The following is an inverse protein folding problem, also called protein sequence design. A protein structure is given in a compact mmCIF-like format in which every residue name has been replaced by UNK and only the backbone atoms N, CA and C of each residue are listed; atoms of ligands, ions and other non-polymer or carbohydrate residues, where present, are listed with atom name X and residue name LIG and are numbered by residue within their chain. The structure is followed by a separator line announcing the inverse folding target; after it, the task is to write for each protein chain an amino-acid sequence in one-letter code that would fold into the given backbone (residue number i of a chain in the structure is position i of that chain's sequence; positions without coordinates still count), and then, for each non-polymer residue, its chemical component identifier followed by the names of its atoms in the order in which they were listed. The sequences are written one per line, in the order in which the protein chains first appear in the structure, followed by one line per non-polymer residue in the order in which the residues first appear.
data_IF_098674705293
#
_entry.id   IF_098674705293
#
_cell.length_a   1.000
_cell.length_b   1.000
_cell.length_c   1.000
_cell.angle_alpha   90.00
_cell.angle_beta   90.00
_cell.angle_gamma   90.00
#
_symmetry.space_group_name_H-M   'P 1'
#
loop_
_entity.id
_entity.type
_entity.pdbx_description
1 polymer ?
#
# COMPACT_ATOMS: atom_id res chain seq x y z
N UNK A 1 6.71 -33.24 -5.34
CA UNK A 1 5.79 -31.83 -5.41
C UNK A 1 6.09 -30.52 -6.17
N UNK A 2 5.03 -30.16 -6.29
CA UNK A 2 4.82 -28.94 -7.23
C UNK A 2 5.52 -27.89 -6.26
N UNK A 3 7.08 -27.38 -6.47
CA UNK A 3 7.44 -26.22 -5.75
C UNK A 3 6.34 -24.90 -5.15
N UNK A 4 6.11 -24.86 -3.59
CA UNK A 4 4.79 -23.76 -3.70
C UNK A 4 5.41 -22.47 -3.77
N UNK A 5 5.24 -21.95 -5.02
CA UNK A 5 5.22 -20.59 -5.39
C UNK A 5 4.65 -19.78 -4.23
N UNK A 6 5.75 -19.03 -3.90
CA UNK A 6 5.79 -17.73 -2.52
C UNK A 6 4.86 -16.49 -3.06
N UNK A 7 4.44 -15.75 -2.43
CA UNK A 7 4.04 -14.22 -2.49
C UNK A 7 4.83 -13.30 -1.81
N UNK A 8 5.67 -12.20 -2.76
CA UNK A 8 6.78 -11.50 -2.29
C UNK A 8 6.35 -10.24 -2.06
N UNK A 9 6.67 -9.49 -1.00
CA UNK A 9 6.79 -8.09 -1.01
C UNK A 9 8.43 -7.10 -0.88
N UNK A 10 8.86 -6.86 -2.13
CA UNK A 10 10.28 -6.08 -1.93
C UNK A 10 10.14 -4.99 -1.63
N UNK A 11 10.58 -4.34 -0.36
CA UNK A 11 11.05 -3.19 -0.06
C UNK A 11 12.32 -2.83 -0.55
N UNK A 12 12.56 -1.98 -1.43
CA UNK A 12 13.56 -1.61 -2.21
C UNK A 12 14.34 -0.83 -1.29
N UNK A 13 14.03 0.67 -0.75
CA UNK A 13 14.45 1.30 -0.54
C UNK A 13 13.33 1.52 0.59
N UNK A 14 13.93 2.66 2.07
CA UNK A 14 13.05 3.88 2.79
C UNK A 14 13.26 5.10 2.24
N UNK A 15 13.93 5.04 1.80
CA UNK A 15 13.81 7.11 1.04
C UNK A 15 12.52 6.92 0.62
N UNK A 16 12.18 8.25 0.57
CA UNK A 16 10.85 8.84 0.08
C UNK A 16 10.52 10.42 -0.13
N UNK A 17 10.08 11.10 -1.29
CA UNK A 17 10.14 12.41 -1.52
C UNK A 17 8.72 13.01 -0.85
N UNK A 18 7.84 12.08 -0.76
CA UNK A 18 6.32 12.30 -0.39
C UNK A 18 6.29 12.62 1.40
N UNK A 19 5.87 13.76 1.81
CA UNK A 19 5.48 13.56 3.45
C UNK A 19 4.44 13.15 4.11
N UNK A 20 3.33 12.19 3.71
CA UNK A 20 2.34 12.22 3.86
C UNK A 20 1.95 11.36 4.86
N UNK A 21 0.95 12.43 5.82
CA UNK A 21 0.19 12.23 6.99
C UNK A 21 -0.14 11.00 7.84
N UNK A 22 0.01 10.44 6.94
CA UNK A 22 -0.27 8.77 7.54
C UNK A 22 0.81 7.83 7.63
N UNK A 23 2.34 9.07 7.00
CA UNK A 23 3.60 7.86 7.32
C UNK A 23 4.37 8.50 7.63
N UNK A 24 5.74 8.14 8.26
CA UNK A 24 6.62 8.89 8.62
C UNK A 24 7.72 8.36 8.45
N UNK A 25 7.75 7.67 7.02
CA UNK A 25 9.17 6.80 6.68
C UNK A 25 10.33 7.60 6.17
N UNK A 26 9.56 8.68 5.94
CA UNK A 26 10.60 9.84 5.16
C UNK A 26 11.70 10.28 6.15
N UNK A 27 11.07 10.14 7.51
CA UNK A 27 11.75 10.90 9.01
C UNK A 27 12.77 9.62 9.05
N UNK A 28 13.06 8.54 8.43
CA UNK A 28 13.71 7.01 8.90
C UNK A 28 14.35 6.92 7.35
N UNK A 29 14.93 7.28 6.83
CA UNK A 29 15.04 6.25 5.49
C UNK A 29 16.50 5.95 5.44
N UNK A 30 16.25 4.88 4.70
CA UNK A 30 17.63 3.87 4.26
C UNK A 30 19.00 5.01 3.67
N UNK A 31 20.02 4.44 3.86
CA UNK A 31 21.39 4.78 3.40
C UNK A 31 21.29 4.01 2.27
N UNK A 32 21.58 4.93 0.95
CA UNK A 32 21.69 3.92 -0.42
C UNK A 32 23.05 2.55 -0.35
N UNK A 33 23.94 3.05 0.10
CA UNK A 33 24.85 2.00 0.48
C UNK A 33 24.31 0.50 1.47
N UNK A 34 23.37 1.31 2.41
CA UNK A 34 23.41 -0.02 2.92
C UNK A 34 21.73 -0.98 2.37
N UNK A 35 21.07 -0.28 1.33
CA UNK A 35 20.34 -1.25 0.33
C UNK A 35 20.63 -2.22 -0.05
N UNK A 36 19.16 -3.15 0.12
CA UNK A 36 19.23 -4.59 -0.58
C UNK A 36 19.97 -4.47 -2.28
N UNK A 37 21.17 -5.42 -2.27
CA UNK A 37 21.58 -5.47 -3.61
C UNK A 37 21.05 -6.20 -4.81
N UNK A 38 21.59 -6.01 -5.55
CA UNK A 38 21.23 -7.06 -6.87
C UNK A 38 21.49 -8.53 -6.16
N UNK A 39 22.87 -9.09 -6.01
CA UNK A 39 23.21 -9.97 -5.28
C UNK A 39 22.24 -10.79 -4.00
N UNK A 40 21.40 -10.13 -3.40
CA UNK A 40 20.77 -10.26 -2.20
C UNK A 40 19.55 -10.92 -3.04
N UNK A 41 18.62 -9.37 -4.42
CA UNK A 41 17.60 -9.80 -5.04
C UNK A 41 18.13 -11.31 -5.59
N UNK A 42 19.06 -11.66 -5.93
CA UNK A 42 19.13 -13.03 -6.79
C UNK A 42 18.94 -14.24 -5.85
N UNK A 43 19.09 -14.39 -4.76
CA UNK A 43 19.11 -15.05 -3.57
C UNK A 43 17.30 -15.29 -3.34
N UNK A 44 16.36 -14.59 -3.78
CA UNK A 44 14.95 -14.95 -3.37
C UNK A 44 14.52 -16.11 -4.46
N UNK A 45 13.49 -16.79 -3.74
CA UNK A 45 12.95 -17.55 -4.73
C UNK A 45 12.04 -17.22 -5.71
N UNK A 46 11.30 -18.15 -6.54
CA UNK A 46 9.97 -18.16 -7.50
C UNK A 46 8.84 -17.66 -7.21
N UNK A 47 8.41 -16.59 -7.33
CA UNK A 47 7.19 -16.19 -6.79
C UNK A 47 6.05 -16.25 -7.99
N UNK A 48 4.94 -16.20 -7.32
CA UNK A 48 3.63 -16.42 -7.99
C UNK A 48 3.72 -14.04 -8.12
N UNK A 49 3.48 -13.97 -6.88
CA UNK A 49 3.48 -12.40 -7.31
C UNK A 49 4.38 -11.94 -6.41
N UNK A 50 4.96 -10.68 -6.68
CA UNK A 50 5.74 -9.64 -6.35
C UNK A 50 5.72 -8.41 -6.15
N UNK A 51 5.55 -7.72 -4.92
CA UNK A 51 5.05 -6.20 -5.09
C UNK A 51 6.46 -5.48 -4.54
N UNK A 52 6.93 -4.62 -5.64
CA UNK A 52 7.92 -3.95 -5.23
C UNK A 52 7.32 -2.71 -4.62
N UNK A 53 7.82 -2.15 -3.80
CA UNK A 53 7.54 -0.98 -3.04
C UNK A 53 8.74 -0.11 -2.14
N UNK A 54 8.67 0.85 -1.24
CA UNK A 54 9.42 1.24 -0.55
C UNK A 54 8.78 2.39 0.34
N UNK A 55 10.31 3.40 0.54
CA UNK A 55 9.77 4.96 0.75
C UNK A 55 8.69 4.69 -0.67
N UNK A 56 9.72 5.48 -1.98
CA UNK A 56 9.48 5.61 -3.09
C UNK A 56 10.74 4.95 -3.94
N UNK A 57 10.14 4.18 -4.57
CA UNK A 57 10.87 2.80 -5.14
C UNK A 57 11.80 3.54 -6.87
N UNK A 58 11.14 4.36 -7.30
CA UNK A 58 11.87 4.89 -8.45
C UNK A 58 12.91 6.54 -8.08
N UNK A 59 13.05 6.27 -6.80
CA UNK A 59 14.29 7.16 -5.76
C UNK A 59 15.82 6.19 -6.53
N UNK A 60 15.53 4.83 -6.79
CA UNK A 60 16.46 4.09 -6.88
C UNK A 60 17.08 4.03 -8.40
N UNK A 61 18.14 4.29 -8.62
CA UNK A 61 18.88 4.42 -10.00
C UNK A 61 18.75 3.00 -10.32
N UNK A 62 18.91 1.82 -9.83
CA UNK A 62 19.55 0.72 -10.22
C UNK A 62 17.72 0.18 -10.20
N UNK A 63 16.55 0.53 -9.99
CA UNK A 63 15.25 -0.18 -10.03
C UNK A 63 14.87 -1.13 -11.16
N UNK A 64 15.69 -0.46 -12.15
CA UNK A 64 15.39 -1.42 -13.67
C UNK A 64 16.14 -2.54 -13.54
N UNK A 65 17.20 -2.73 -12.84
CA UNK A 65 18.21 -4.15 -12.65
C UNK A 65 17.44 -4.90 -11.54
N UNK A 66 17.00 -4.30 -10.62
CA UNK A 66 16.26 -5.24 -9.80
C UNK A 66 15.11 -5.67 -10.05
N UNK A 67 13.96 -4.88 -11.48
CA UNK A 67 12.97 -5.63 -11.90
C UNK A 67 13.38 -6.57 -12.56
N UNK A 68 14.60 -6.78 -13.72
CA UNK A 68 15.11 -7.15 -14.77
C UNK A 68 15.22 -8.75 -13.94
N UNK A 69 15.92 -8.74 -12.31
CA UNK A 69 15.91 -10.26 -11.99
C UNK A 69 15.05 -10.73 -11.15
N UNK A 70 14.21 -9.64 -11.12
CA UNK A 70 12.57 -10.35 -10.33
C UNK A 70 11.74 -10.82 -11.42
N UNK A 71 11.90 -10.15 -12.44
CA UNK A 71 11.20 -10.61 -13.79
C UNK A 71 11.60 -12.14 -14.15
N UNK A 72 12.65 -12.76 -13.79
CA UNK A 72 13.36 -13.76 -14.25
C UNK A 72 12.45 -15.29 -12.95
N UNK A 73 11.96 -14.59 -11.98
CA UNK A 73 11.72 -15.66 -11.00
C UNK A 73 9.66 -14.98 -10.44
N UNK A 74 9.58 -14.00 -11.30
CA UNK A 74 8.08 -14.39 -10.57
C UNK A 74 7.23 -14.34 -12.03
N UNK A 75 5.39 -14.44 -11.53
CA UNK A 75 5.30 -14.98 -12.96
C UNK A 75 4.04 -13.41 -12.72
N UNK A 76 4.02 -12.54 -12.35
CA UNK A 76 3.21 -11.26 -11.66
C UNK A 76 4.17 -10.35 -11.07
N UNK A 77 4.44 -9.54 -11.62
CA UNK A 77 5.33 -7.64 -10.77
C UNK A 77 3.93 -6.93 -10.59
N UNK A 78 3.60 -6.27 -9.74
CA UNK A 78 3.53 -4.53 -9.32
C UNK A 78 4.28 -4.09 -8.45
N UNK A 79 4.77 -3.03 -9.11
CA UNK A 79 5.33 -1.73 -8.92
C UNK A 79 4.42 -0.98 -7.93
N UNK A 80 4.54 -0.56 -6.51
CA UNK A 80 3.80 0.86 -6.02
C UNK A 80 4.25 2.39 -5.61
N UNK A 81 3.83 2.93 -6.33
CA UNK A 81 4.71 4.59 -6.41
C UNK A 81 4.06 5.67 -6.01
N UNK A 82 4.53 6.32 -5.83
CA UNK A 82 3.54 7.85 -5.40
C UNK A 82 3.57 8.79 -7.00
N UNK A 83 3.71 8.25 -7.84
CA UNK A 83 3.66 8.45 -9.57
C UNK A 83 4.61 9.84 -9.35
N UNK A 84 5.72 10.30 -8.99
CA UNK A 84 5.96 11.56 -9.30
C UNK A 84 6.72 11.53 -9.95
N UNK A 85 7.54 10.24 -10.41
CA UNK A 85 9.28 10.24 -11.16
C UNK A 85 8.24 10.15 -13.08
N UNK A 86 7.77 10.50 -13.34
CA UNK A 86 6.86 10.44 -14.50
C UNK A 86 8.05 9.15 -15.74
N UNK A 87 8.83 10.17 -16.12
CA UNK A 87 9.47 9.82 -17.17
C UNK A 87 10.60 8.28 -16.85
N UNK A 88 10.99 7.99 -15.59
CA UNK A 88 11.45 7.08 -15.16
C UNK A 88 10.26 6.17 -15.06
N UNK A 89 8.81 6.06 -14.98
CA UNK A 89 8.08 4.91 -14.76
C UNK A 89 7.59 4.80 -16.20
N UNK A 90 7.60 5.80 -17.18
CA UNK A 90 7.48 5.25 -18.79
C UNK A 90 8.74 4.57 -19.14
N UNK A 91 9.71 5.07 -18.83
CA UNK A 91 10.90 4.15 -19.10
C UNK A 91 10.71 2.97 -18.84
N UNK A 92 10.57 2.61 -17.38
CA UNK A 92 10.43 1.19 -16.94
C UNK A 92 9.40 0.60 -17.44
N UNK A 93 8.16 0.98 -17.73
CA UNK A 93 7.03 0.30 -18.77
C UNK A 93 6.92 0.28 -19.85
N UNK A 94 8.18 0.77 -20.90
CA UNK A 94 8.41 0.43 -21.67
C UNK A 94 9.56 -1.06 -22.19
N UNK A 95 10.13 -0.94 -21.13
CA UNK A 95 11.47 -2.09 -21.00
C UNK A 95 10.33 -3.28 -19.85
N UNK A 96 9.74 -3.53 -19.48
CA UNK A 96 8.91 -4.16 -18.69
C UNK A 96 7.29 -4.13 -19.00
N UNK A 97 7.00 -4.46 -20.22
CA UNK A 97 5.66 -4.33 -20.51
C UNK A 97 4.67 -5.35 -19.82
N UNK A 98 4.77 -5.92 -18.93
CA UNK A 98 3.83 -6.81 -18.03
C UNK A 98 4.26 -6.54 -16.44
N UNK A 99 5.13 -5.33 -16.32
CA UNK A 99 4.69 -5.21 -14.99
C UNK A 99 3.67 -4.10 -14.90
N UNK A 100 2.94 -4.92 -13.94
CA UNK A 100 2.03 -3.42 -13.51
C UNK A 100 2.38 -2.76 -12.62
N UNK A 101 1.71 -1.26 -12.51
CA UNK A 101 1.84 0.36 -12.05
C UNK A 101 0.54 0.51 -11.13
N UNK A 102 0.99 0.79 -9.75
CA UNK A 102 0.11 1.23 -9.04
C UNK A 102 0.14 2.56 -8.41
N UNK A 103 -0.11 3.54 -9.01
CA UNK A 103 -0.43 4.72 -8.48
C UNK A 103 -0.86 4.90 -7.30
N UNK A 104 0.34 5.98 -5.89
CA UNK A 104 -0.93 6.43 -4.59
C UNK A 104 -1.47 7.07 -4.99
N UNK A 105 -3.06 7.18 -5.15
CA UNK A 105 -3.68 8.87 -4.61
C UNK A 105 -5.19 8.86 -3.91
N UNK A 106 -4.75 9.39 -3.00
CA UNK A 106 -5.08 9.84 -1.55
C UNK A 106 -6.59 10.59 -2.07
N UNK A 107 -6.84 10.84 -2.69
CA UNK A 107 -8.36 11.78 -3.20
C UNK A 107 -8.58 12.61 -4.23
N UNK A 108 -9.01 13.48 -4.62
CA UNK A 108 -9.24 14.91 -5.59
C UNK A 108 -7.61 15.17 -5.61
N UNK A 109 -7.48 16.26 -6.21
CA UNK A 109 -6.18 17.11 -5.98
C UNK A 109 -6.25 17.38 -4.75
N UNK A 110 -6.84 18.60 -4.31
CA UNK A 110 -6.62 18.97 -3.00
C UNK A 110 -6.02 18.11 -1.69
N UNK A 111 -7.60 17.38 -2.33
CA UNK A 111 -7.03 15.83 -0.99
C UNK A 111 -5.58 15.25 -0.67
N UNK A 112 -5.25 15.12 -1.87
CA UNK A 112 -4.12 14.44 -2.38
C UNK A 112 -2.90 15.22 -2.08
N UNK A 113 -3.09 15.93 -2.24
CA UNK A 113 -1.75 17.01 -2.44
C UNK A 113 -1.66 17.31 -1.02
N UNK A 114 -2.55 17.47 0.05
CA UNK A 114 -2.75 17.72 1.32
C UNK A 114 -2.11 16.35 2.19
N UNK A 115 -2.76 15.32 2.39
CA UNK A 115 -2.20 13.93 2.58
C UNK A 115 -1.17 13.44 2.23
N UNK A 116 -0.49 13.67 1.00
CA UNK A 116 0.55 13.07 0.41
C UNK A 116 1.55 13.80 0.98
N UNK A 117 1.28 15.46 1.17
CA UNK A 117 2.71 16.39 1.71
C UNK A 117 3.37 16.11 0.41
N UNK A 118 2.95 16.17 -0.67
CA UNK A 118 3.66 16.72 -1.79
C UNK A 118 2.72 17.30 -2.87
N UNK A 119 3.44 18.64 -3.25
CA UNK A 119 3.64 19.57 -4.52
C UNK A 119 2.83 19.18 -5.38
N UNK A 120 1.98 19.37 -5.96
CA UNK A 120 1.16 19.10 -7.14
C UNK A 120 1.34 17.44 -7.87
N UNK A 121 1.28 16.77 -6.52
CA UNK A 121 1.49 15.16 -6.41
C UNK A 121 0.14 14.56 -7.20
N UNK A 122 -1.29 15.32 -6.81
CA UNK A 122 -2.28 14.80 -7.73
C UNK A 122 -2.13 15.06 -9.49
N UNK A 123 -1.66 15.99 -9.78
CA UNK A 123 -1.58 15.85 -11.06
C UNK A 123 -0.21 14.98 -11.88
N UNK A 124 0.42 15.20 -11.05
CA UNK A 124 1.66 13.94 -11.59
C UNK A 124 1.51 12.55 -11.61
N UNK A 125 0.86 12.67 -10.40
CA UNK A 125 0.65 10.63 -10.43
C UNK A 125 -0.70 10.70 -11.64
N UNK A 126 -1.45 11.07 -11.76
CA UNK A 126 -2.17 11.04 -12.88
C UNK A 126 -1.96 11.67 -13.67
N UNK A 127 -1.14 12.12 -14.28
CA UNK A 127 -0.83 12.67 -15.76
C UNK A 127 0.72 11.14 -15.95
N UNK A 128 1.06 10.94 -15.19
CA UNK A 128 1.71 9.46 -15.10
C UNK A 128 0.71 8.41 -15.65
N UNK A 129 -0.24 7.71 -14.93
CA UNK A 129 -1.16 7.17 -15.44
C UNK A 129 -2.08 6.88 -16.74
N UNK A 130 -2.10 8.46 -17.15
CA UNK A 130 -2.59 8.74 -18.05
C UNK A 130 -1.64 8.24 -19.45
N UNK A 131 -0.64 9.12 -19.11
CA UNK A 131 0.32 8.25 -20.36
C UNK A 131 0.29 7.04 -20.32
N UNK A 132 0.48 6.10 -19.42
CA UNK A 132 0.23 4.67 -19.14
C UNK A 132 -0.72 4.10 -19.76
N UNK A 133 -2.18 4.65 -19.82
CA UNK A 133 -3.32 4.10 -20.26
C UNK A 133 -3.10 4.39 -22.15
N UNK A 134 -2.59 5.56 -22.58
CA UNK A 134 -2.49 6.15 -23.53
C UNK A 134 -1.23 5.23 -24.30
N UNK A 135 -0.22 4.27 -23.67
CA UNK A 135 0.92 3.86 -24.13
C UNK A 135 -0.07 2.49 -24.66
N UNK A 136 -1.11 2.07 -23.95
CA UNK A 136 -1.87 0.98 -24.27
C UNK A 136 -1.36 -0.25 -23.03
N UNK A 137 -0.93 0.28 -21.63
CA UNK A 137 0.00 -0.65 -21.08
C UNK A 137 -1.18 -1.29 -19.81
N UNK A 138 -0.75 -2.78 -19.82
CA UNK A 138 -1.80 -3.60 -19.46
C UNK A 138 -2.63 -3.57 -18.73
N UNK A 139 -1.82 -3.76 -17.24
CA UNK A 139 -1.73 -3.55 -15.67
C UNK A 139 -1.59 -2.28 -15.21
N UNK A 140 -2.40 -1.22 -15.54
CA UNK A 140 -2.37 0.02 -14.76
C UNK A 140 -3.72 0.45 -13.54
N UNK A 141 -3.08 1.04 -12.63
CA UNK A 141 -4.33 1.31 -11.43
C UNK A 141 -3.48 2.39 -10.70
N UNK A 142 -4.61 2.61 -10.01
CA UNK A 142 -4.07 3.49 -8.51
C UNK A 142 -4.62 2.85 -6.91
N UNK A 143 -4.49 3.61 -6.31
CA UNK A 143 -4.80 3.28 -4.75
C UNK A 143 -5.06 3.88 -3.96
N UNK A 144 -6.00 4.04 -3.08
CA UNK A 144 -6.68 4.79 -2.07
C UNK A 144 -6.22 4.18 -0.41
N UNK A 145 -5.41 4.95 0.53
CA UNK A 145 -5.66 4.55 1.91
C UNK A 145 -6.39 5.11 2.38
N UNK A 146 -8.01 4.58 2.41
CA UNK A 146 -9.23 5.59 2.88
C UNK A 146 -9.19 6.04 4.79
N UNK A 147 -9.35 7.47 4.66
CA UNK A 147 -9.33 7.95 6.03
C UNK A 147 -10.25 8.99 6.16
N UNK A 148 -10.46 9.77 7.63
CA UNK A 148 -11.99 10.69 7.66
C UNK A 148 -11.87 11.82 6.29
N UNK A 149 -10.67 12.39 6.05
CA UNK A 149 -9.88 13.48 5.33
C UNK A 149 -10.56 13.38 3.85
N UNK A 150 -10.60 12.08 3.45
CA UNK A 150 -11.06 11.43 1.85
C UNK A 150 -11.46 10.59 1.89
N UNK A 151 -12.03 10.19 2.88
CA UNK A 151 -13.42 9.10 2.46
C UNK A 151 -14.59 9.74 1.44
N UNK A 152 -15.05 10.94 1.09
CA UNK A 152 -15.66 11.77 0.65
C UNK A 152 -15.37 11.29 -1.06
N UNK A 153 -13.95 11.20 -1.10
CA UNK A 153 -13.48 11.22 -2.40
C UNK A 153 -13.41 9.22 -3.42
N UNK A 154 -13.77 9.26 -2.30
CA UNK A 154 -13.69 7.24 -2.64
C UNK A 154 -14.28 6.88 -3.67
N UNK A 155 -15.69 7.32 -3.86
CA UNK A 155 -16.57 7.32 -4.89
C UNK A 155 -16.63 7.57 -6.54
N UNK A 156 -16.21 9.28 -6.40
CA UNK A 156 -15.52 9.87 -7.28
C UNK A 156 -14.29 9.67 -7.73
N UNK A 157 -12.87 8.60 -6.83
CA UNK A 157 -12.34 8.64 -7.77
C UNK A 157 -12.20 6.67 -8.11
N UNK A 158 -12.75 5.98 -7.85
CA UNK A 158 -13.78 4.84 -8.10
C UNK A 158 -14.10 4.96 -9.88
N UNK A 159 -14.75 6.20 -10.06
CA UNK A 159 -15.28 6.46 -11.25
C UNK A 159 -14.35 6.85 -12.17
N UNK A 160 -13.48 7.67 -11.36
CA UNK A 160 -12.48 7.83 -12.02
C UNK A 160 -11.71 7.33 -13.14
N UNK A 161 -11.68 6.05 -12.20
CA UNK A 161 -10.82 4.88 -12.40
C UNK A 161 -11.15 4.19 -13.76
N UNK A 162 -12.98 3.58 -13.45
CA UNK A 162 -13.51 2.92 -14.34
C UNK A 162 -13.62 3.70 -15.82
N UNK A 163 -13.78 5.26 -15.90
CA UNK A 163 -13.54 6.14 -17.06
C UNK A 163 -12.24 5.89 -18.15
N UNK A 164 -11.15 5.59 -17.15
CA UNK A 164 -9.95 5.34 -17.77
C UNK A 164 -9.28 3.78 -17.96
N UNK A 165 -10.51 2.52 -17.45
CA UNK A 165 -10.26 0.94 -17.68
C UNK A 165 -9.33 0.62 -16.95
N UNK A 166 -8.89 1.90 -15.53
CA UNK A 166 -8.00 1.65 -14.54
C UNK A 166 -8.39 0.73 -13.63
N UNK A 167 -7.45 0.20 -12.84
CA UNK A 167 -7.94 -0.87 -11.30
C UNK A 167 -7.66 0.50 -10.51
N UNK A 168 -8.84 0.23 -9.68
CA UNK A 168 -8.92 0.75 -8.25
C UNK A 168 -8.34 -0.02 -7.11
N UNK A 169 -7.75 0.48 -6.35
CA UNK A 169 -7.53 -0.73 -5.07
C UNK A 169 -7.74 0.40 -3.56
N UNK A 170 -8.02 -0.24 -2.63
CA UNK A 170 -8.73 0.52 -1.86
C UNK A 170 -7.82 -0.40 -0.23
N UNK A 171 -7.39 0.50 0.61
CA UNK A 171 -7.08 0.25 2.11
C UNK A 171 -7.79 1.07 2.89
N UNK A 172 -7.67 0.86 4.57
CA UNK A 172 -8.14 1.43 5.21
C UNK A 172 -7.08 2.07 6.26
N UNK A 173 -7.09 3.04 6.68
CA UNK A 173 -5.77 3.52 7.49
C UNK A 173 -5.28 2.41 8.71
N UNK A 174 -4.21 2.37 8.77
CA UNK A 174 -3.33 1.54 9.77
C UNK A 174 -2.68 2.03 10.49
N UNK A 175 -1.62 1.34 11.08
CA UNK A 175 -0.52 1.70 11.92
C UNK A 175 0.35 0.65 11.73
N UNK A 176 1.86 0.60 11.62
CA UNK A 176 2.91 -0.33 11.44
C UNK A 176 4.18 0.44 11.22
N UNK A 177 4.80 -0.70 11.43
CA UNK A 177 6.28 -0.61 11.50
C UNK A 177 7.26 0.30 11.24
N UNK A 178 6.23 0.14 9.61
CA UNK A 178 6.83 0.22 8.10
C UNK A 178 6.75 1.46 7.82
N UNK A 179 5.79 2.21 8.39
CA UNK A 179 5.58 3.26 8.21
C UNK A 179 5.62 4.21 9.61
N UNK A 180 6.70 3.95 10.39
CA UNK A 180 6.83 4.55 11.54
C UNK A 180 5.96 5.40 12.35
N UNK A 181 4.62 4.54 12.05
CA UNK A 181 3.46 5.48 12.46
C UNK A 181 2.52 4.39 13.39
N UNK A 182 2.08 4.77 14.77
CA UNK A 182 1.85 4.45 15.70
C UNK A 182 -0.18 5.08 16.34
N UNK A 183 -0.20 5.97 15.79
CA UNK A 183 -1.17 6.70 15.77
C UNK A 183 -2.32 7.00 15.08
N UNK A 184 -2.44 6.83 13.44
CA UNK A 184 -3.15 6.55 12.70
C UNK A 184 -4.66 5.76 13.80
N UNK A 185 -5.87 6.74 13.08
CA UNK A 185 -7.14 6.47 13.97
C UNK A 185 -7.93 7.17 12.95
N UNK A 186 -8.96 6.25 12.72
CA UNK A 186 -10.29 7.27 11.98
C UNK A 186 -11.34 7.63 13.31
N UNK A 187 -11.33 9.00 12.99
CA UNK A 187 -11.87 9.46 13.90
C UNK A 187 -13.81 9.34 13.84
N UNK A 188 -14.11 9.32 12.39
CA UNK A 188 -15.65 9.23 12.41
C UNK A 188 -15.89 8.17 11.40
N UNK A 189 -16.05 7.24 12.47
CA UNK A 189 -16.13 5.55 11.59
C UNK A 189 -17.62 5.53 11.00
N UNK A 190 -18.91 6.07 11.26
CA UNK A 190 -19.96 5.73 10.09
C UNK A 190 -19.81 6.49 9.09
N UNK A 191 -19.11 7.58 9.38
CA UNK A 191 -18.65 8.77 7.78
C UNK A 191 -17.69 8.00 6.88
N UNK A 192 -16.90 7.31 7.56
CA UNK A 192 -16.03 6.29 6.46
C UNK A 192 -16.63 4.96 6.21
N UNK A 193 -17.44 4.39 7.09
CA UNK A 193 -18.09 3.02 6.44
C UNK A 193 -19.07 3.55 5.82
N UNK A 194 -19.76 4.29 6.24
CA UNK A 194 -20.89 5.08 5.10
C UNK A 194 -20.16 5.19 3.58
N UNK A 195 -18.84 5.61 3.06
CA UNK A 195 -18.30 6.03 1.90
C UNK A 195 -18.03 4.23 1.46
N UNK A 196 -17.54 3.51 2.29
CA UNK A 196 -16.72 2.20 2.02
C UNK A 196 -18.47 1.50 1.48
N UNK A 197 -19.36 1.56 2.04
CA UNK A 197 -20.84 0.82 1.90
C UNK A 197 -21.42 1.42 0.31
N UNK A 198 -20.87 2.86 -0.33
CA UNK A 198 -21.74 3.50 -0.98
C UNK A 198 -20.33 2.78 -2.59
N UNK A 199 -19.14 2.69 -2.11
CA UNK A 199 -18.22 1.77 -3.02
C UNK A 199 -19.06 0.47 -3.46
N UNK A 200 -19.15 -0.62 -2.00
CA UNK A 200 -20.12 -1.54 -2.12
C UNK A 200 -20.73 -2.08 -3.26
N UNK A 201 -21.45 -0.90 -2.99
CA UNK A 201 -22.92 -0.74 -3.81
C UNK A 201 -22.46 -0.44 -5.22
N UNK A 202 -21.28 0.19 -5.15
CA UNK A 202 -20.97 0.59 -6.87
C UNK A 202 -20.73 -0.49 -7.46
N UNK A 203 -19.87 -1.67 -6.99
CA UNK A 203 -18.74 -2.76 -7.16
C UNK A 203 -19.52 -3.61 -7.71
N UNK A 204 -21.01 -3.76 -6.76
CA UNK A 204 -22.10 -4.51 -6.85
C UNK A 204 -22.82 -4.90 -8.13
N UNK A 205 -23.31 -3.55 -8.70
CA UNK A 205 -23.71 -3.06 -10.34
C UNK A 205 -23.21 -4.04 -11.12
N UNK A 206 -21.90 -3.91 -11.14
CA UNK A 206 -21.15 -4.31 -12.08
C UNK A 206 -21.10 -6.02 -12.05
N UNK A 207 -21.33 -6.45 -13.58
CA UNK A 207 -20.86 -8.28 -13.86
C UNK A 207 -19.93 -8.76 -13.95
N UNK A 208 -18.96 -7.86 -13.86
CA UNK A 208 -17.02 -8.28 -13.17
C UNK A 208 -16.68 -8.98 -12.33
N UNK A 209 -16.20 -10.35 -12.35
CA UNK A 209 -16.25 -11.11 -10.89
C UNK A 209 -14.94 -10.53 -9.81
N UNK A 210 -14.21 -9.97 -10.68
CA UNK A 210 -13.11 -9.32 -10.27
C UNK A 210 -13.77 -8.03 -9.30
N UNK A 211 -14.77 -7.08 -9.42
CA UNK A 211 -15.44 -5.89 -8.81
C UNK A 211 -16.06 -6.63 -8.00
N UNK A 212 -16.54 -7.77 -7.57
CA UNK A 212 -17.30 -8.61 -6.60
C UNK A 212 -16.75 -8.63 -5.94
N UNK A 213 -15.47 -9.53 -5.61
CA UNK A 213 -14.09 -9.61 -5.09
C UNK A 213 -13.90 -8.63 -4.62
N UNK A 214 -13.67 -7.36 -5.06
CA UNK A 214 -13.42 -6.28 -4.13
C UNK A 214 -14.31 -5.90 -3.38
N UNK A 215 -15.46 -5.79 -3.57
CA UNK A 215 -16.95 -5.48 -2.93
C UNK A 215 -16.73 -5.81 -1.87
N UNK A 216 -16.23 -7.68 -1.84
CA UNK A 216 -16.23 -8.26 -0.45
C UNK A 216 -15.02 -8.21 -0.02
N UNK A 217 -13.97 -7.38 -0.53
CA UNK A 217 -12.58 -7.28 0.41
C UNK A 217 -13.14 -5.63 1.11
N UNK A 218 -13.72 -4.74 0.41
CA UNK A 218 -14.40 -3.54 1.04
C UNK A 218 -15.39 -3.73 2.40
N UNK A 219 -16.54 -4.34 2.12
CA UNK A 219 -16.99 -5.19 3.53
C UNK A 219 -15.97 -5.63 4.91
N UNK A 220 -15.22 -6.32 4.20
CA UNK A 220 -14.11 -6.82 5.64
C UNK A 220 -13.10 -5.05 5.86
N UNK A 221 -12.93 -4.19 4.98
CA UNK A 221 -12.38 -3.29 5.70
C UNK A 221 -13.55 -2.22 6.07
N UNK A 222 -15.03 -2.49 6.22
CA UNK A 222 -15.86 -1.93 7.44
C UNK A 222 -15.53 -2.77 8.62
N UNK A 223 -15.43 -3.99 8.59
CA UNK A 223 -15.62 -4.42 9.79
C UNK A 223 -14.06 -4.61 10.01
N UNK A 224 -12.94 -4.05 9.44
CA UNK A 224 -11.95 -4.07 10.18
C UNK A 224 -11.75 -2.83 10.87
N UNK A 225 -11.91 -1.46 10.26
CA UNK A 225 -12.49 -0.05 10.92
C UNK A 225 -13.51 0.04 12.07
N UNK A 226 -14.33 -0.92 12.74
CA UNK A 226 -14.63 -1.20 13.90
C UNK A 226 -14.40 -2.39 14.33
N UNK A 227 -13.18 -3.05 14.45
CA UNK A 227 -12.41 -3.53 15.50
C UNK A 227 -12.73 -4.78 15.53
N UNK A 228 -13.64 -5.13 14.32
CA UNK A 228 -13.66 -6.90 14.68
C UNK A 228 -12.70 -7.67 13.97
N UNK A 229 -12.89 -8.73 14.51
CA UNK A 229 -12.39 -10.47 13.99
C UNK A 229 -11.92 -10.45 12.45
N UNK A 230 -10.84 -11.34 11.81
CA UNK A 230 -10.70 -11.12 10.36
C UNK A 230 -12.09 -11.61 10.31
N UNK A 231 -12.44 -11.83 9.08
CA UNK A 231 -13.32 -12.74 8.32
C UNK A 231 -12.75 -13.66 7.60
N UNK A 232 -11.44 -13.90 7.27
CA UNK A 232 -10.57 -14.77 6.50
C UNK A 232 -9.39 -14.95 7.47
N UNK A 233 -8.68 -16.40 8.03
CA UNK A 233 -7.41 -16.64 7.87
C UNK A 233 -6.25 -16.26 7.62
N UNK A 234 -5.05 -15.61 8.79
CA UNK A 234 -3.85 -14.94 8.26
C UNK A 234 -3.41 -15.91 7.72
N UNK A 235 -2.70 -16.34 6.77
CA UNK A 235 -1.41 -16.91 5.97
C UNK A 235 -0.13 -16.55 5.65
N UNK A 236 -0.08 -15.46 6.85
CA UNK A 236 1.35 -14.87 6.18
C UNK A 236 2.67 -15.51 7.23
N UNK A 237 3.88 -15.62 6.43
CA UNK A 237 4.88 -16.30 6.44
C UNK A 237 4.95 -18.07 6.28
N UNK A 238 4.08 -18.05 5.61
CA UNK A 238 3.73 -19.55 4.91
C UNK A 238 3.47 -19.27 3.44
N UNK A 239 3.09 -18.32 3.01
CA UNK A 239 2.91 -18.33 1.31
C UNK A 239 3.08 -16.82 0.96
N UNK A 240 3.61 -15.99 2.05
CA UNK A 240 3.68 -14.62 1.81
C UNK A 240 5.06 -14.11 2.75
N UNK A 241 5.93 -13.30 2.27
CA UNK A 241 6.75 -12.68 3.26
C UNK A 241 7.25 -10.95 2.73
N UNK A 242 7.51 -10.45 3.53
CA UNK A 242 8.26 -9.29 3.29
C UNK A 242 9.54 -9.24 2.90
N UNK A 243 10.86 -8.54 2.58
CA UNK A 243 11.74 -8.15 2.85
C UNK A 243 12.04 -6.93 3.24
N UNK A 244 13.05 -5.92 3.55
CA UNK A 244 13.11 -5.03 4.00
C UNK A 244 14.31 -4.25 3.25
N UNK A 245 14.66 -2.78 2.96
CA UNK A 245 16.27 -3.08 2.63
C UNK A 245 17.52 -2.95 3.05
N UNK A 246 17.54 -4.19 4.37
CA UNK A 246 18.51 -4.38 4.79
C UNK A 246 18.61 -5.48 4.69
N UNK A 247 17.91 -6.25 3.48
CA UNK A 247 17.96 -7.62 3.63
C UNK A 247 17.00 -8.77 4.52
N UNK A 248 16.62 -8.10 5.97
CA UNK A 248 15.52 -8.95 6.99
C UNK A 248 14.61 -9.52 6.11
N UNK A 249 13.83 -10.88 6.02
CA UNK A 249 13.20 -10.91 5.80
C UNK A 249 12.10 -11.34 6.89
N UNK A 250 11.03 -11.08 6.74
CA UNK A 250 9.70 -11.14 7.34
C UNK A 250 8.23 -11.67 7.27
N UNK A 251 7.86 -11.77 8.14
CA UNK A 251 6.39 -12.66 7.76
C UNK A 251 5.65 -11.18 7.31
N UNK A 252 5.23 -10.23 7.74
CA UNK A 252 4.57 -9.11 7.26
C UNK A 252 4.82 -7.70 7.87
N UNK A 253 4.37 -7.13 7.24
CA UNK A 253 4.38 -5.01 7.85
C UNK A 253 3.66 -4.89 9.14
N UNK A 254 2.97 -5.90 9.65
CA UNK A 254 2.06 -5.23 10.47
C UNK A 254 1.97 -6.37 11.97
N UNK A 255 2.66 -7.67 12.21
CA UNK A 255 3.12 -7.95 13.30
C UNK A 255 3.74 -6.65 14.96
N UNK A 256 3.15 -7.11 15.73
CA UNK A 256 3.08 -6.16 16.96
C UNK A 256 4.62 -5.56 16.82
N UNK A 257 5.97 -6.92 16.74
CA UNK A 257 6.92 -5.95 17.12
C UNK A 257 7.71 -6.93 15.46
N UNK A 258 8.58 -5.91 15.69
CA UNK A 258 8.92 -6.27 13.61
C UNK A 258 10.03 -7.97 13.82
N UNK A 259 9.08 -8.59 13.51
CA UNK A 259 10.06 -10.22 13.44
C UNK A 259 10.13 -10.68 12.42
N UNK A 260 11.64 -10.48 12.78
CA UNK A 260 12.51 -10.99 11.52
C UNK A 260 12.91 -12.42 11.58
N UNK A 261 12.25 -13.67 10.55
CA UNK A 261 12.96 -14.52 10.22
C UNK A 261 13.95 -15.10 10.09
N UNK A 262 15.20 -13.86 9.30
CA UNK A 262 16.63 -13.99 9.22
C UNK A 262 16.54 -13.49 7.74
N UNK A 263 18.28 -13.24 7.67
CA UNK A 263 18.97 -11.73 6.57
C UNK A 263 19.11 -12.50 5.39
N UNK A 264 19.04 -11.80 4.70
CA UNK A 264 19.19 -12.88 2.83
C UNK A 264 20.39 -12.53 2.59
N UNK A 265 21.37 -11.48 3.33
CA UNK A 265 22.49 -10.86 3.09
C UNK A 265 23.92 -11.77 3.81
N UNK A 266 23.33 -12.52 5.05
CA UNK A 266 24.32 -13.13 5.29
C UNK A 266 23.80 -14.98 5.34
N UNK A 267 22.72 -15.21 4.23
CA UNK A 267 22.31 -16.53 4.00
C UNK A 267 21.30 -17.01 3.37
N UNK A 268 21.65 -17.92 2.68
CA UNK A 268 20.58 -18.55 1.12
C UNK A 268 19.03 -18.62 1.97
N UNK A 269 18.48 -18.56 0.99
CA UNK A 269 16.73 -18.47 1.10
C UNK A 269 16.44 -19.67 1.71
N UNK A 270 16.82 -21.17 1.05
CA UNK A 270 16.75 -22.19 1.89
C UNK A 270 16.83 -22.28 3.33
N UNK A 271 18.19 -21.77 3.73
CA UNK A 271 18.95 -22.05 5.25
C UNK A 271 17.72 -21.20 5.96
N UNK A 272 17.51 -19.86 5.33
CA UNK A 272 16.60 -18.69 6.18
C UNK A 272 15.36 -19.01 6.50
N UNK A 273 14.39 -19.86 5.21
CA UNK A 273 13.05 -20.09 5.25
C UNK A 273 12.51 -21.04 5.86
N UNK A 274 13.69 -21.87 6.06
CA UNK A 274 13.77 -23.69 6.95
C UNK A 274 14.35 -23.74 8.25
N UNK A 275 14.70 -22.18 8.56
CA UNK A 275 15.46 -22.37 9.90
C UNK A 275 14.30 -22.05 10.85
N UNK A 276 14.99 -22.62 12.16
CA UNK A 276 14.24 -22.68 13.65
C UNK A 276 13.48 -20.91 14.30
N UNK A 277 14.58 -20.14 13.50
CA UNK A 277 14.33 -19.04 13.42
C UNK A 277 12.55 -18.45 12.95
N UNK A 278 12.70 -19.08 11.82
CA UNK A 278 11.57 -19.02 10.89
C UNK A 278 10.15 -19.47 11.35
N UNK A 279 10.65 -20.78 12.22
CA UNK A 279 9.44 -21.29 12.44
C UNK A 279 8.82 -20.78 13.48
N UNK A 280 9.88 -19.90 14.70
CA UNK A 280 9.48 -19.29 15.65
C UNK A 280 8.20 -18.32 15.16
N UNK A 281 8.90 -17.33 14.19
CA UNK A 281 8.02 -16.29 13.76
C UNK A 281 7.32 -16.59 13.05
N UNK A 282 6.86 -17.79 12.51
CA UNK A 282 5.59 -18.38 12.13
C UNK A 282 4.27 -18.60 12.98
N UNK A 283 5.07 -19.12 14.18
CA UNK A 283 3.98 -19.35 15.66
C UNK A 283 3.93 -18.27 16.30
N UNK A 284 4.24 -17.31 15.88
CA UNK A 284 4.15 -15.91 16.43
C UNK A 284 2.69 -15.42 15.43
N UNK A 285 2.74 -15.65 14.08
CA UNK A 285 1.94 -15.57 13.39
C UNK A 285 0.46 -16.30 13.27
N UNK A 286 0.58 -17.48 14.12
CA UNK A 286 -0.67 -18.37 13.91
C UNK A 286 -0.73 -17.73 15.62
N UNK A 287 -0.75 -16.80 16.40
CA UNK A 287 -1.44 -16.54 17.11
C UNK A 287 -1.90 -15.18 17.48
N UNK A 288 -1.29 -14.57 15.97
CA UNK A 288 -2.10 -13.26 16.11
C UNK A 288 -3.09 -12.73 15.71
N UNK A 289 -3.40 -12.28 17.10
CA UNK A 289 -4.47 -11.77 17.20
C UNK A 289 -5.27 -10.34 16.55
N UNK A 290 -4.50 -9.91 15.74
CA UNK A 290 -4.45 -9.02 14.94
C UNK A 290 -5.70 -9.07 14.24
N UNK A 291 -6.49 -7.82 13.96
CA UNK A 291 -7.59 -7.60 13.14
C UNK A 291 -7.20 -7.27 11.67
N UNK A 292 -6.13 -7.25 11.48
CA UNK A 292 -5.44 -6.82 9.59
C UNK A 292 -6.48 -7.01 8.84
N UNK A 293 -6.55 -6.07 8.03
CA UNK A 293 -7.41 -6.74 6.19
C UNK A 293 -6.91 -5.57 5.54
N UNK A 294 -5.67 -6.20 5.26
CA UNK A 294 -4.37 -5.12 4.10
C UNK A 294 -4.53 -6.63 2.74
N UNK A 295 -4.51 -5.91 1.66
CA UNK A 295 -4.62 -6.65 0.39
C UNK A 295 -3.91 -7.72 0.29
N UNK A 296 -2.30 -7.52 0.77
CA UNK A 296 -1.22 -8.52 0.64
C UNK A 296 -1.54 -10.00 1.28
N UNK A 297 -2.63 -9.48 2.21
CA UNK A 297 -3.11 -10.95 3.36
C UNK A 297 -4.05 -11.62 3.36
N UNK A 298 -4.71 -10.67 2.52
CA UNK A 298 -6.23 -10.92 2.38
C UNK A 298 -6.26 -11.58 1.44
N UNK A 299 -5.72 -11.32 -0.08
CA UNK A 299 -6.13 -11.92 -1.25
C UNK A 299 -5.51 -13.21 -1.35
N UNK A 300 -4.27 -13.51 -0.81
CA UNK A 300 -4.39 -15.25 -0.83
C UNK A 300 -5.42 -15.89 -0.09
N UNK A 301 -5.33 -15.29 1.12
CA UNK A 301 -6.93 -16.02 1.89
C UNK A 301 -8.46 -15.97 0.75
N UNK A 302 -8.17 -15.07 0.25
CA UNK A 302 -9.53 -15.17 -0.57
C UNK A 302 -9.56 -15.99 -2.03
N UNK A 303 -8.27 -16.58 -2.27
CA UNK A 303 -8.34 -17.61 -3.29
C UNK A 303 -8.29 -18.87 -2.58
N UNK A 304 -7.46 -19.11 -1.39
CA UNK A 304 -7.91 -20.26 -1.01
C UNK A 304 -9.46 -20.84 -0.17
N UNK A 305 -9.83 -19.65 0.64
CA UNK A 305 -11.15 -19.80 0.59
C UNK A 305 -12.46 -19.40 0.20
N UNK A 306 -12.25 -19.39 -1.38
CA UNK A 306 -13.00 -18.43 -2.14
C UNK A 306 -14.48 -18.86 -1.94
N UNK A 307 -14.76 -19.93 -1.15
CA UNK A 307 -16.22 -20.54 -1.15
C UNK A 307 -17.34 -18.96 -0.08
N UNK A 308 -16.09 -18.61 0.57
CA UNK A 308 -16.83 -17.39 1.94
C UNK A 308 -17.18 -16.38 0.73
N UNK A 309 -15.74 -15.32 -0.04
CA UNK A 309 -16.52 -14.45 -1.02
C UNK A 309 -17.33 -14.58 -1.59
N UNK A 310 -17.63 -15.91 -2.54
CA UNK A 310 -18.84 -16.19 -3.07
C UNK A 310 -19.82 -16.73 -2.48
N UNK A 311 -19.71 -17.12 -1.29
CA UNK A 311 -21.52 -16.92 -0.64
C UNK A 311 -21.57 -15.75 -0.39
N UNK A 312 -20.72 -14.64 0.60
CA UNK A 312 -21.74 -13.41 0.42
C UNK A 312 -21.30 -12.48 -1.14
N UNK A 313 -20.92 -12.59 -2.09
CA UNK A 313 -21.39 -12.13 -3.09
C UNK A 313 -23.05 -12.45 -3.87
N UNK A 314 -22.73 -13.55 -3.69
CA UNK A 314 -24.25 -14.50 -4.02
C UNK A 314 -25.41 -14.30 -3.17
N UNK A 315 -25.21 -13.80 -1.70
CA UNK A 315 -26.03 -13.27 -0.67
C UNK A 315 -26.17 -12.33 -1.14
N UNK A 316 -25.71 -11.12 -2.26
CA UNK A 316 -25.67 -9.40 -2.17
C UNK A 316 -26.37 -9.47 -3.43
N UNK A 317 -25.53 -10.25 -4.64
CA UNK A 317 -26.18 -10.02 -5.69
C UNK A 317 -27.74 -10.83 -5.98
N UNK A 318 -27.86 -11.86 -5.35
CA UNK A 318 -29.54 -12.54 -5.80
C UNK A 318 -30.84 -11.88 -5.08
N UNK A 319 -30.40 -10.82 -4.59
CA UNK A 319 -31.47 -10.24 -4.00
C UNK A 319 -32.12 -8.84 -4.36
N UNK A 320 -33.13 -9.41 -5.35
CA UNK A 320 -33.83 -8.46 -5.72
C UNK A 320 -34.27 -7.10 -5.29
N UNK A 321 -33.65 -6.09 -5.27
CA UNK A 321 -33.67 -4.43 -4.68
C UNK A 321 -33.07 -3.84 -3.44
N UNK A 322 -32.49 -4.96 -3.22
CA UNK A 322 -31.72 -4.68 -1.83
C UNK A 322 -30.01 -4.32 -2.27
N UNK A 323 -29.97 -3.17 -1.47
CA UNK A 323 -28.19 -2.66 -1.86
C UNK A 323 -27.81 -3.58 -0.33
N UNK A 324 -26.48 -3.63 -0.51
CA UNK A 324 -25.46 -3.97 0.88
C UNK A 324 -25.91 -3.17 1.42
N UNK A 325 -26.12 -3.28 3.00
CA UNK A 325 -26.21 -1.95 3.94
C UNK A 325 -25.29 -2.76 5.32
N UNK A 326 -24.43 -1.88 5.51
CA UNK A 326 -23.49 -1.88 6.67
C UNK A 326 -24.39 -2.25 7.81
N UNK A 327 -25.59 -1.34 8.50
CA UNK A 327 -26.03 -1.70 9.64
C UNK A 327 -26.71 -3.18 9.51
N UNK A 328 -26.59 -4.21 8.78
CA UNK A 328 -26.28 -6.06 8.51
C UNK A 328 -25.24 -6.42 10.23
N UNK A 329 -23.97 -5.33 10.17
CA UNK A 329 -23.06 -5.66 10.91
C UNK A 329 -23.76 -5.57 12.36
N UNK A 330 -23.63 -6.18 13.32
CA UNK A 330 -24.25 -6.09 14.47
C UNK A 330 -23.16 -5.02 15.16
N UNK A 331 -22.03 -4.77 15.18
CA UNK A 331 -20.95 -4.15 15.21
C UNK A 331 -21.39 -2.83 15.17
N UNK A 332 -22.00 -2.28 13.83
CA UNK A 332 -22.32 -1.05 13.32
C UNK A 332 -23.29 -0.36 14.23
N UNK A 333 -24.63 -1.00 14.43
CA UNK A 333 -25.61 -0.99 15.55
C UNK A 333 -24.88 -0.63 16.75
N UNK A 334 -24.64 -1.63 17.54
CA UNK A 334 -24.26 -1.66 18.71
C UNK A 334 -23.45 -0.47 19.07
N UNK A 335 -22.64 0.29 17.99
CA UNK A 335 -21.96 1.74 18.05
C UNK A 335 -22.83 3.05 17.88
N UNK A 336 -23.68 2.60 17.35
CA UNK A 336 -24.31 3.94 16.99
C UNK A 336 -25.77 3.79 18.18
N UNK A 337 -26.04 3.13 18.31
CA UNK A 337 -26.63 2.63 19.92
C UNK A 337 -26.45 3.09 20.87
N UNK A 338 -24.43 3.14 21.17
CA UNK A 338 -23.52 3.64 21.96
C UNK A 338 -23.66 2.36 23.01
N UNK A 339 -24.02 1.29 22.54
CA UNK A 339 -23.51 -0.03 23.53
C UNK A 339 -21.87 -0.29 23.13
N UNK A 340 -21.12 0.05 22.45
CA UNK A 340 -19.87 -0.21 22.15
C UNK A 340 -19.77 1.75 22.00
N UNK A 341 -18.36 2.25 22.75
CA UNK A 341 -17.90 3.55 22.87
C UNK A 341 -16.61 3.58 22.02
N UNK A 342 -16.33 4.98 21.09
CA UNK A 342 -15.57 5.06 20.75
C UNK A 342 -14.12 4.67 20.97
N UNK A 343 -13.83 4.97 22.53
CA UNK A 343 -12.85 4.50 23.18
C UNK A 343 -12.55 3.02 23.53
N UNK A 344 -13.33 2.29 23.15
CA UNK A 344 -13.40 1.23 23.40
C UNK A 344 -12.97 0.67 21.49
N UNK A 345 -13.43 1.12 20.55
CA UNK A 345 -12.65 0.53 19.37
C UNK A 345 -11.62 1.41 19.06
N UNK A 346 -11.46 2.56 19.59
CA UNK A 346 -9.92 3.33 19.35
C UNK A 346 -9.05 2.58 20.01
N UNK A 347 -8.70 0.92 20.91
CA UNK A 347 -7.94 0.61 21.53
C UNK A 347 -8.09 -0.74 20.89
N UNK A 348 -8.97 -1.81 20.17
CA UNK A 348 -8.92 -2.41 19.40
C UNK A 348 -8.17 -1.78 18.00
N UNK A 349 -8.50 -0.45 17.13
CA UNK A 349 -8.05 -0.23 16.39
C UNK A 349 -6.32 0.14 16.35
N UNK A 350 -5.71 0.57 16.91
CA UNK A 350 -4.82 1.12 17.86
C UNK A 350 -4.09 -0.34 18.32
N UNK A 351 -3.34 -1.06 17.62
CA UNK A 351 -2.37 -1.93 18.30
C UNK A 351 -1.59 -1.15 18.67
N UNK A 352 -1.12 -1.45 20.18
CA UNK A 352 -0.30 -0.51 20.55
C UNK A 352 1.26 -1.18 20.36
N UNK A 353 1.57 -0.03 18.96
CA UNK A 353 3.19 -0.16 17.91
C UNK A 353 4.14 0.55 19.05
N UNK A 354 3.85 1.02 20.18
CA UNK A 354 4.43 2.99 20.41
C UNK A 354 5.96 2.30 20.65
N UNK A 355 6.00 0.71 21.22
CA UNK A 355 6.81 0.83 21.34
C UNK A 355 8.26 -0.05 20.49
N UNK A 356 7.66 -0.32 19.58
CA UNK A 356 8.34 -0.62 18.17
C UNK A 356 8.65 0.06 17.37
N UNK A 357 7.91 1.77 16.94
CA UNK A 357 7.88 2.56 16.45
C UNK A 357 8.84 4.13 17.66
N UNK A 358 9.18 3.35 18.69
CA UNK A 358 10.27 4.21 19.34
C UNK A 358 11.72 3.52 19.51
N UNK A 359 11.97 2.06 18.96
CA UNK A 359 12.67 1.32 18.88
C UNK A 359 13.25 1.33 17.96
N UNK A 360 12.34 1.03 16.80
CA UNK A 360 12.58 1.64 15.00
C UNK A 360 13.00 2.81 14.83
N UNK A 361 13.30 3.52 15.64
CA UNK A 361 13.82 4.66 15.13
C UNK A 361 14.94 4.63 16.59
N UNK A 362 16.08 3.89 16.21
CA UNK A 362 17.29 3.37 17.10
C UNK A 362 18.19 4.41 17.21
N UNK A 363 19.06 4.58 17.63
CA UNK A 363 19.78 6.09 18.52
C UNK A 363 20.57 6.52 17.20
N UNK A 364 20.53 5.78 16.30
CA UNK A 364 21.06 5.59 14.79
C UNK A 364 20.62 6.64 14.08
N UNK A 365 19.10 5.75 13.58
CA UNK A 365 18.12 6.78 13.04
C UNK A 365 17.56 7.72 13.45
N UNK A 366 18.06 8.00 14.81
CA UNK A 366 18.15 9.58 15.50
C UNK A 366 18.77 10.41 14.55
N UNK A 367 20.10 9.93 14.96
CA UNK A 367 21.25 10.79 14.82
C UNK A 367 21.49 10.94 13.17
N UNK A 368 20.68 10.00 12.39
CA UNK A 368 20.59 10.28 11.18
C UNK A 368 19.41 11.17 10.66
N UNK A 369 18.29 11.14 11.65
CA UNK A 369 17.42 12.69 10.83
C UNK A 369 17.87 13.58 11.13
N UNK A 370 18.74 14.19 11.93
CA UNK A 370 19.43 15.65 12.51
C UNK A 370 20.15 15.99 11.23
N UNK A 371 20.84 14.49 10.75
CA UNK A 371 21.91 14.71 9.01
C UNK A 371 21.08 15.09 7.95
N UNK A 372 20.22 14.40 7.71
CA UNK A 372 19.33 14.99 6.49
C UNK A 372 18.11 15.99 6.34
N UNK A 373 18.23 17.03 7.12
CA UNK A 373 18.09 18.00 7.74
C UNK A 373 18.71 19.14 6.66
N UNK A 374 20.03 18.38 6.70
CA UNK A 374 20.87 19.25 5.82
C UNK A 374 21.92 18.58 4.44
N UNK A 375 21.04 17.61 4.22
CA UNK A 375 21.91 16.85 3.28
C UNK A 375 21.87 17.07 1.69
N UNK A 376 22.65 16.60 0.58
CA UNK A 376 22.51 17.17 -0.51
C UNK A 376 21.24 16.54 -1.58
N UNK A 377 20.56 15.58 -0.38
CA UNK A 377 19.25 15.15 -1.03
C UNK A 377 18.27 15.91 -1.42
N UNK A 378 17.80 16.95 0.73
CA UNK A 378 16.82 17.65 0.75
C UNK A 378 17.26 19.05 -0.27
N UNK A 379 18.62 18.88 -0.32
CA UNK A 379 19.00 20.15 -1.33
C UNK A 379 18.29 20.35 -2.80
N UNK A 380 18.77 18.91 -3.37
CA UNK A 380 18.00 18.55 -4.51
C UNK A 380 16.95 18.68 -5.22
N UNK A 381 16.29 18.53 -4.08
CA UNK A 381 14.79 18.02 -3.67
C UNK A 381 14.05 19.57 -3.42
N UNK A 382 14.83 20.65 -3.23
CA UNK A 382 14.56 22.13 -2.91
C UNK A 382 14.58 22.40 -3.99
N UNK A 383 15.87 22.23 -4.67
CA UNK A 383 16.28 22.84 -6.30
C UNK A 383 15.42 22.04 -7.34
N UNK A 384 15.05 21.18 -7.07
CA UNK A 384 14.27 20.59 -8.25
C UNK A 384 12.40 20.80 -8.13
N UNK A 385 12.19 21.69 -6.49
CA UNK A 385 10.80 22.46 -6.77
C UNK A 385 11.25 23.85 -7.09
N UNK A 386 12.19 24.45 -6.71
CA UNK A 386 12.02 25.89 -7.24
C UNK A 386 12.33 25.60 -9.23
N UNK A 387 13.03 24.76 -9.40
CA UNK A 387 13.08 24.81 -10.63
C UNK A 387 11.84 24.74 -11.60
N UNK A 388 10.55 23.64 -10.58
CA UNK A 388 9.63 23.90 -11.31
C UNK A 388 8.61 25.01 -11.36
N UNK A 389 8.71 25.75 -10.38
CA UNK A 389 7.77 26.70 -9.91
C UNK A 389 8.63 27.96 -10.10
N UNK A 390 9.94 27.92 -11.14
CA UNK A 390 10.81 28.62 -11.92
C UNK A 390 9.92 28.75 -13.32
N UNK A 391 9.68 27.36 -13.83
CA UNK A 391 9.15 27.05 -14.91
C UNK A 391 7.95 27.36 -15.39
N UNK A 392 7.41 27.13 -14.30
CA UNK A 392 5.65 27.68 -13.77
C UNK A 392 5.23 28.97 -14.26
N UNK A 393 5.93 30.04 -13.58
CA UNK A 393 6.20 31.20 -13.40
C UNK A 393 6.78 31.90 -14.93
N UNK A 394 7.25 31.08 -15.83
CA UNK A 394 7.85 31.62 -17.16
C UNK A 394 6.75 31.04 -17.79
N UNK A 395 5.91 30.41 -17.95
CA UNK A 395 5.22 29.40 -18.88
C UNK A 395 3.63 30.49 -18.79
N UNK A 396 3.34 31.13 -17.48
CA UNK A 396 2.20 31.93 -17.14
C UNK A 396 2.33 33.16 -17.94
N UNK A 397 3.55 33.34 -18.23
CA UNK A 397 4.30 35.01 -19.17
C UNK A 397 4.18 34.89 -20.13
N UNK A 398 3.84 33.74 -21.13
CA UNK A 398 3.99 33.68 -22.62
C UNK A 398 2.54 33.62 -22.93
N UNK A 399 1.40 33.44 -22.09
CA UNK A 399 0.23 33.93 -22.27
C UNK A 399 -0.36 35.20 -23.03
N UNK A 400 0.14 36.36 -21.89
CA UNK A 400 -0.33 37.51 -22.31
C UNK A 400 -0.08 38.41 -23.37
N UNK A 401 0.96 38.09 -24.52
CA UNK A 401 1.30 38.54 -25.16
C UNK A 401 0.45 38.53 -26.81
N UNK A 402 -0.38 38.30 -26.84
CA UNK A 402 -0.72 38.29 -28.11
C UNK A 402 -2.84 38.30 -28.13
N UNK A 403 -2.80 39.62 -28.33
CA UNK A 403 -4.37 40.20 -28.56
C UNK A 403 -3.94 41.94 -28.43
N UNK A 404 -3.38 42.25 -30.00
CA UNK A 404 -3.38 43.38 -30.36
C UNK A 404 -3.32 43.41 -32.27
#
# INVERSE_FOLDING_TARGET
MAEKKLNGTVIVTYRCNARCTMCNRYKAPSRPDEEISLDTIKKLPRMYFTNITGGEPFIREDLPDIVRELYKKSDRIVISTNGYFTDRIIKLAEEFPKVGIRVSIEGLEQTNNEIRGLPDGFNRGYSTLKKLVEMGHPDVGFGMTVQDKNAPDLVPLYHLANELHMEFATASLHNSFYFVEAKNIIHDRPMVAQNFEDLINELLKSNEPKKWFRAYFNHGLINYIYGQPRLLPCDMAFDTFFIDPYGDVMPCNGTKDKEVMGNLNEQSWDELWNSEQAEKVRNVVRHCDRNCWMIGSVSPAMHRYIWKPAAWVLAHKLRPGKKYDMHELKIVRDYEDGKVTKEQLDKLSTCDMSAVVNDGLSAASRAQAHVFETSEVVQHMEDAVRAAEAERARGSQGLDGGAR
#
